data_IF_939661094299
#
_entry.id   IF_939661094299
#
_cell.length_a   1.000
_cell.length_b   1.000
_cell.length_c   1.000
_cell.angle_alpha   90.00
_cell.angle_beta   90.00
_cell.angle_gamma   90.00
#
_symmetry.space_group_name_H-M   'P 1'
#
loop_
_entity.id
_entity.type
_entity.pdbx_description
1 polymer ?
#
# COMPACT_ATOMS: atom_id res chain seq x y z
N UNK A 1 49.60 -11.33 -0.42
CA UNK A 1 48.51 -11.02 0.10
C UNK A 1 47.91 -10.28 -1.19
N UNK A 2 46.94 -11.04 -1.81
CA UNK A 2 46.06 -10.16 -2.98
C UNK A 2 45.12 -9.35 -2.21
N UNK A 3 45.07 -7.69 -2.19
CA UNK A 3 44.58 -6.71 -1.96
C UNK A 3 42.61 -7.10 -2.74
N UNK A 4 41.78 -6.90 -1.52
CA UNK A 4 40.79 -7.03 -2.11
C UNK A 4 40.38 -5.60 -2.82
N UNK A 5 39.73 -5.96 -4.31
CA UNK A 5 39.41 -5.13 -4.66
C UNK A 5 37.86 -3.98 -4.28
N UNK A 6 38.21 -2.74 -4.46
CA UNK A 6 37.48 -1.52 -4.18
C UNK A 6 36.10 -1.95 -4.29
N UNK A 7 34.94 -1.72 -3.43
CA UNK A 7 33.50 -1.41 -4.08
C UNK A 7 33.33 -0.42 -4.29
N UNK A 8 32.59 -0.43 -5.34
CA UNK A 8 31.93 0.40 -6.16
C UNK A 8 30.80 1.31 -5.06
N UNK A 9 30.10 2.18 -5.16
CA UNK A 9 28.96 2.68 -4.42
C UNK A 9 27.59 2.05 -4.99
N UNK A 10 26.38 1.76 -4.45
CA UNK A 10 25.15 1.24 -4.20
C UNK A 10 24.70 1.79 -6.09
N UNK A 11 24.47 2.87 -6.48
CA UNK A 11 24.28 3.50 -7.61
C UNK A 11 24.84 3.12 -9.01
N UNK A 12 26.26 1.96 -8.71
CA UNK A 12 26.81 1.62 -9.50
C UNK A 12 26.61 0.09 -9.69
N UNK A 13 25.80 -0.51 -8.78
CA UNK A 13 25.36 -1.80 -8.38
C UNK A 13 24.88 -2.67 -9.65
N UNK A 14 23.90 -1.29 -10.68
CA UNK A 14 22.99 -2.43 -11.64
C UNK A 14 24.10 -2.05 -12.74
N UNK A 15 25.41 -1.83 -12.86
CA UNK A 15 26.09 -2.12 -13.58
C UNK A 15 26.47 -3.45 -13.78
N UNK A 16 26.44 -3.87 -12.86
CA UNK A 16 27.30 -5.20 -12.37
C UNK A 16 27.04 -6.49 -12.83
N UNK A 17 27.55 -7.48 -13.35
CA UNK A 17 26.72 -8.17 -14.31
C UNK A 17 26.05 -9.54 -13.08
N UNK A 18 26.39 -9.07 -12.43
CA UNK A 18 25.93 -9.89 -10.75
C UNK A 18 24.50 -9.40 -10.51
N UNK A 19 24.49 -8.41 -10.39
CA UNK A 19 23.14 -7.63 -9.87
C UNK A 19 21.88 -7.75 -10.79
N UNK A 20 20.63 -7.98 -10.26
CA UNK A 20 19.01 -7.98 -10.90
C UNK A 20 19.55 -9.72 -11.98
N UNK A 21 20.64 -10.47 -12.15
CA UNK A 21 20.48 -11.73 -12.40
C UNK A 21 20.54 -12.81 -11.17
N UNK A 22 19.83 -14.28 -11.87
CA UNK A 22 20.39 -15.66 -11.28
C UNK A 22 21.57 -15.97 -11.48
N UNK A 23 22.54 -15.79 -10.38
CA UNK A 23 24.27 -15.81 -10.43
C UNK A 23 24.15 -17.13 -9.99
N UNK A 24 25.11 -18.31 -11.11
CA UNK A 24 24.94 -19.38 -11.21
C UNK A 24 25.97 -19.75 -10.14
N UNK A 25 25.47 -20.15 -8.54
CA UNK A 25 26.77 -20.11 -7.59
C UNK A 25 26.72 -21.74 -7.02
N UNK A 26 28.03 -21.98 -6.84
CA UNK A 26 28.11 -23.26 -5.72
C UNK A 26 27.99 -23.01 -4.58
N UNK A 27 27.38 -24.23 -3.64
CA UNK A 27 26.70 -24.21 -2.55
C UNK A 27 28.25 -23.63 -1.58
N UNK A 28 29.19 -23.76 -1.57
CA UNK A 28 30.58 -23.31 -1.04
C UNK A 28 30.71 -22.02 -1.31
N UNK A 29 30.64 -21.72 -2.59
CA UNK A 29 30.73 -20.26 -2.58
C UNK A 29 29.44 -19.45 -2.39
N UNK A 30 28.33 -19.57 -1.89
CA UNK A 30 27.49 -19.08 -1.35
C UNK A 30 28.12 -18.52 0.09
N UNK A 31 28.50 -19.68 0.29
CA UNK A 31 28.98 -19.62 2.09
C UNK A 31 30.22 -18.84 2.35
N UNK A 32 30.97 -18.70 1.14
CA UNK A 32 32.16 -18.07 0.82
C UNK A 32 31.59 -16.59 0.60
N UNK A 33 30.35 -16.47 0.20
CA UNK A 33 30.02 -14.26 -0.02
C UNK A 33 30.58 -14.05 1.33
N UNK A 34 31.18 -12.20 0.97
CA UNK A 34 31.29 -11.75 2.17
C UNK A 34 30.22 -10.46 2.69
N UNK A 35 29.91 -10.71 3.57
CA UNK A 35 28.73 -9.08 4.14
C UNK A 35 29.57 -8.28 4.23
N UNK A 36 29.18 -6.97 3.90
CA UNK A 36 29.46 -5.94 3.90
C UNK A 36 28.95 -4.98 4.77
N UNK A 37 29.34 -4.04 6.26
CA UNK A 37 28.42 -3.51 6.55
C UNK A 37 27.34 -2.51 6.50
N UNK A 38 27.86 -1.63 5.57
CA UNK A 38 26.78 -0.91 4.40
C UNK A 38 25.66 -1.69 4.18
N UNK A 39 25.97 -2.73 3.95
CA UNK A 39 24.98 -3.36 3.03
C UNK A 39 24.17 -4.59 3.44
N UNK A 40 24.20 -4.50 4.88
CA UNK A 40 23.72 -5.70 6.54
C UNK A 40 22.28 -5.63 6.23
N UNK A 41 21.88 -6.41 6.33
CA UNK A 41 20.35 -6.87 6.13
C UNK A 41 19.33 -6.61 5.15
N UNK A 42 20.41 -6.08 3.78
CA UNK A 42 19.66 -5.82 2.64
C UNK A 42 19.57 -7.03 1.78
N UNK A 43 20.29 -8.45 2.01
CA UNK A 43 20.29 -9.36 1.08
C UNK A 43 21.20 -9.08 -0.05
N UNK A 44 22.31 -8.52 0.13
CA UNK A 44 23.24 -8.06 -0.38
C UNK A 44 24.86 -8.77 -0.16
N UNK A 45 25.29 -9.03 -1.08
CA UNK A 45 26.49 -10.21 -0.65
C UNK A 45 27.40 -10.02 -1.43
N UNK A 46 28.74 -10.18 -1.45
CA UNK A 46 29.27 -9.57 -2.14
C UNK A 46 30.94 -10.86 -2.25
N UNK A 47 31.37 -11.35 -3.88
CA UNK A 47 32.34 -11.92 -4.33
C UNK A 47 33.32 -11.12 -4.98
N UNK A 48 34.42 -10.85 -4.09
CA UNK A 48 35.21 -9.86 -4.42
C UNK A 48 34.93 -8.46 -4.27
N UNK A 49 34.41 -7.67 -5.47
CA UNK A 49 33.79 -6.83 -5.19
C UNK A 49 32.72 -6.63 -5.94
N UNK A 50 31.98 -7.99 -6.66
CA UNK A 50 30.83 -7.79 -7.32
C UNK A 50 29.61 -8.00 -6.13
N UNK A 51 28.25 -7.01 -6.07
CA UNK A 51 26.91 -7.25 -5.27
C UNK A 51 26.28 -8.74 -5.89
N UNK A 52 25.83 -9.21 -4.88
CA UNK A 52 25.31 -10.80 -5.71
C UNK A 52 23.94 -10.64 -4.08
N UNK A 53 22.56 -10.77 -4.86
CA UNK A 53 21.53 -10.72 -4.21
C UNK A 53 20.82 -11.87 -4.72
N UNK A 54 21.00 -12.63 -5.57
CA UNK A 54 20.20 -13.95 -6.51
C UNK A 54 20.77 -15.05 -6.87
N UNK A 55 20.77 -15.94 -6.26
CA UNK A 55 21.63 -17.07 -6.47
C UNK A 55 20.59 -18.12 -7.39
N UNK A 56 21.38 -19.12 -8.15
CA UNK A 56 20.96 -20.34 -8.98
C UNK A 56 22.03 -21.37 -8.24
N UNK A 57 21.33 -22.33 -7.81
CA UNK A 57 21.96 -23.58 -7.74
C UNK A 57 21.53 -24.55 -7.87
N UNK A 58 22.33 -25.85 -8.64
CA UNK A 58 22.25 -27.22 -9.26
C UNK A 58 22.04 -28.24 -8.42
N UNK A 59 21.55 -29.33 -8.10
CA UNK A 59 22.07 -30.27 -7.38
C UNK A 59 21.16 -31.12 -7.14
N UNK A 60 21.60 -32.27 -6.50
CA UNK A 60 20.54 -33.52 -5.57
C UNK A 60 19.75 -32.96 -4.79
N UNK A 61 18.14 -33.49 -4.46
CA UNK A 61 18.39 -33.49 -3.23
C UNK A 61 18.74 -34.21 -2.01
N UNK A 62 19.14 -34.60 -1.60
CA UNK A 62 19.59 -35.12 -0.34
C UNK A 62 17.84 -35.02 1.30
N UNK A 63 17.64 -34.37 1.62
CA UNK A 63 17.21 -34.36 2.67
C UNK A 63 15.57 -33.53 2.31
N UNK A 64 14.62 -33.63 2.91
CA UNK A 64 13.67 -32.73 2.67
C UNK A 64 12.55 -32.72 3.92
N UNK A 65 12.78 -31.46 4.71
CA UNK A 65 11.54 -31.24 6.06
C UNK A 65 10.46 -30.11 5.75
N UNK A 66 9.57 -30.83 5.98
CA UNK A 66 8.33 -30.45 5.79
C UNK A 66 8.09 -29.74 7.41
N UNK A 67 7.48 -28.07 7.35
CA UNK A 67 7.06 -28.14 8.83
C UNK A 67 6.07 -27.10 8.65
N UNK A 68 4.90 -26.74 9.74
CA UNK A 68 3.64 -26.14 9.55
C UNK A 68 3.49 -25.24 8.69
N UNK A 69 4.13 -24.30 8.53
CA UNK A 69 4.54 -22.91 7.76
C UNK A 69 5.72 -23.07 6.33
N UNK A 70 6.26 -23.58 6.06
CA UNK A 70 7.74 -23.65 5.92
C UNK A 70 7.87 -25.04 4.85
N UNK A 71 8.59 -25.39 3.81
CA UNK A 71 9.39 -26.65 3.54
C UNK A 71 10.69 -26.34 3.08
N UNK A 72 11.29 -26.99 3.51
CA UNK A 72 12.95 -27.16 3.48
C UNK A 72 13.48 -27.89 2.51
N UNK A 73 14.46 -28.12 1.75
CA UNK A 73 14.49 -28.75 0.62
C UNK A 73 16.73 -28.76 1.42
N UNK A 74 17.20 -29.97 1.44
CA UNK A 74 18.98 -29.99 1.51
C UNK A 74 20.15 -30.06 0.48
N UNK A 75 20.05 -29.09 -0.10
CA UNK A 75 20.44 -29.59 -1.85
C UNK A 75 22.39 -29.84 -1.90
N UNK A 76 22.56 -30.80 -2.27
CA UNK A 76 24.32 -31.26 -2.58
C UNK A 76 24.35 -30.92 -4.00
N UNK A 77 25.82 -30.12 -4.19
CA UNK A 77 26.15 -30.07 -5.29
C UNK A 77 27.49 -30.83 -5.82
N UNK A 78 28.23 -31.50 -5.06
CA UNK A 78 29.13 -31.67 -4.95
C UNK A 78 30.01 -30.89 -4.48
N UNK A 79 29.97 -29.40 -4.50
CA UNK A 79 31.00 -28.65 -4.20
C UNK A 79 31.52 -28.84 -2.81
N UNK A 80 31.14 -29.65 -1.73
CA UNK A 80 31.83 -29.66 -0.97
C UNK A 80 31.20 -28.81 0.67
N UNK A 81 29.75 -28.81 0.23
CA UNK A 81 29.04 -28.48 1.11
C UNK A 81 27.44 -28.03 0.68
N UNK A 82 26.73 -28.52 1.48
CA UNK A 82 25.32 -28.54 1.43
C UNK A 82 24.56 -27.15 1.82
N UNK A 83 23.52 -27.25 1.16
CA UNK A 83 22.59 -25.61 0.92
C UNK A 83 21.07 -26.33 1.20
N UNK A 84 20.55 -25.77 2.56
CA UNK A 84 19.35 -25.64 3.17
C UNK A 84 18.69 -24.07 1.38
N UNK A 85 17.32 -25.07 1.22
CA UNK A 85 16.22 -24.03 -0.07
C UNK A 85 14.93 -24.13 1.22
N UNK A 86 14.97 -22.50 1.49
CA UNK A 86 13.01 -22.94 2.46
C UNK A 86 12.14 -22.07 1.35
N UNK A 87 11.03 -22.62 1.30
CA UNK A 87 9.65 -21.73 0.98
C UNK A 87 8.82 -21.96 2.06
N UNK A 88 7.62 -20.78 1.65
CA UNK A 88 6.72 -20.96 2.55
C UNK A 88 5.45 -21.79 2.15
N UNK A 89 5.27 -22.55 2.71
CA UNK A 89 3.60 -23.68 2.65
C UNK A 89 2.74 -23.05 3.16
N UNK A 90 1.69 -23.52 2.64
CA UNK A 90 -0.02 -23.20 2.91
C UNK A 90 0.43 -24.12 4.59
N UNK A 91 -0.54 -23.45 5.40
CA UNK A 91 -0.83 -23.83 6.70
C UNK A 91 -1.64 -25.19 6.52
N UNK A 92 -1.19 -26.61 7.20
CA UNK A 92 -1.83 -27.99 7.42
C UNK A 92 -2.76 -27.33 8.38
N UNK A 93 -4.16 -28.41 7.73
CA UNK A 93 -5.35 -27.96 8.91
C UNK A 93 -5.09 -29.14 9.92
N UNK A 94 -5.16 -28.89 11.08
CA UNK A 94 -4.53 -29.09 12.64
C UNK A 94 -4.96 -30.69 12.32
N UNK A 95 -6.02 -31.20 11.88
CA UNK A 95 -6.14 -32.75 12.05
C UNK A 95 -4.69 -33.51 11.04
N UNK A 96 -4.40 -33.24 10.30
CA UNK A 96 -3.27 -33.90 9.45
C UNK A 96 -2.07 -33.81 10.65
N UNK A 97 -1.58 -33.37 11.21
CA UNK A 97 -0.39 -32.50 11.81
C UNK A 97 -0.02 -33.03 13.25
N UNK A 98 -1.11 -34.09 13.25
CA UNK A 98 -1.08 -34.72 14.63
C UNK A 98 -0.63 -36.45 14.16
N UNK A 99 -0.60 -37.26 12.46
CA UNK A 99 -0.35 -38.51 12.02
C UNK A 99 0.98 -37.89 11.58
N UNK A 100 1.60 -37.25 10.99
CA UNK A 100 2.71 -37.22 10.68
C UNK A 100 3.92 -36.92 11.38
N UNK A 101 3.50 -36.90 12.43
CA UNK A 101 4.78 -36.82 13.68
C UNK A 101 4.67 -38.08 14.21
N UNK A 102 4.53 -39.47 14.27
CA UNK A 102 4.28 -40.41 14.20
C UNK A 102 4.10 -41.94 13.26
N UNK A 103 4.18 -41.21 11.97
CA UNK A 103 4.32 -42.35 10.83
C UNK A 103 5.46 -42.47 10.12
N UNK A 104 6.45 -42.77 9.83
CA UNK A 104 7.52 -43.20 8.87
C UNK A 104 6.69 -43.75 7.68
N UNK A 105 6.12 -43.10 6.65
CA UNK A 105 5.04 -43.94 5.71
C UNK A 105 6.34 -43.39 4.64
N UNK A 106 6.37 -44.40 3.87
CA UNK A 106 7.45 -44.42 2.70
C UNK A 106 6.56 -44.08 1.17
N UNK A 107 5.17 -43.59 1.21
CA UNK A 107 4.28 -43.28 0.04
C UNK A 107 3.66 -41.61 0.51
N UNK A 108 4.23 -40.84 -0.31
CA UNK A 108 3.53 -39.21 -0.70
C UNK A 108 2.39 -39.54 -1.21
N UNK A 109 1.09 -39.42 -1.16
CA UNK A 109 -0.37 -38.95 -1.83
C UNK A 109 0.30 -37.53 -2.68
N UNK A 110 0.10 -37.45 -3.59
CA UNK A 110 0.70 -36.73 -4.67
C UNK A 110 -0.35 -35.52 -4.40
N UNK A 111 -0.69 -34.54 -2.98
CA UNK A 111 -1.32 -33.90 -3.00
C UNK A 111 -1.22 -32.67 -3.86
N UNK A 112 -2.37 -31.89 -3.78
CA UNK A 112 -2.66 -30.83 -4.72
C UNK A 112 -2.06 -29.78 -4.07
N UNK A 113 -2.15 -29.38 -2.54
CA UNK A 113 -1.96 -28.75 -1.33
C UNK A 113 -0.90 -27.79 -1.14
N UNK A 114 0.26 -28.40 -1.93
CA UNK A 114 1.92 -27.60 -1.69
C UNK A 114 1.44 -26.16 -2.50
N UNK A 115 0.92 -25.24 -2.19
CA UNK A 115 1.19 -24.29 -3.26
C UNK A 115 0.65 -23.02 -2.46
N UNK A 116 1.99 -21.96 -1.40
CA UNK A 116 1.48 -20.43 -0.88
C UNK A 116 1.55 -19.99 -2.37
N UNK A 117 0.40 -19.02 -2.64
CA UNK A 117 0.42 -18.35 -3.73
C UNK A 117 1.08 -17.89 -4.48
N UNK A 118 2.46 -17.30 -3.69
CA UNK A 118 3.19 -16.33 -4.35
C UNK A 118 4.60 -17.49 -4.27
N UNK A 119 4.59 -18.87 -3.80
CA UNK A 119 5.68 -19.78 -3.29
C UNK A 119 5.95 -21.21 -4.99
N UNK A 120 7.22 -21.22 -5.06
CA UNK A 120 7.19 -22.30 -5.76
C UNK A 120 6.43 -23.61 -5.64
N UNK A 121 6.09 -23.91 -6.97
CA UNK A 121 4.85 -25.52 -6.65
C UNK A 121 6.47 -26.73 -6.83
N UNK A 122 5.66 -27.42 -5.54
CA UNK A 122 6.42 -28.44 -5.38
C UNK A 122 6.42 -30.03 -5.99
N UNK A 123 5.36 -29.90 -6.41
CA UNK A 123 4.38 -31.15 -7.12
C UNK A 123 6.13 -32.14 -7.75
N UNK A 124 6.10 -33.08 -7.06
CA UNK A 124 7.14 -34.19 -7.99
C UNK A 124 8.40 -34.07 -7.48
N UNK A 125 8.65 -32.76 -6.55
CA UNK A 125 9.92 -32.58 -5.82
C UNK A 125 9.50 -33.58 -4.76
N UNK A 126 11.08 -34.32 -4.46
CA UNK A 126 11.20 -35.09 -3.85
C UNK A 126 13.15 -35.37 -3.77
N UNK A 127 13.35 -36.38 -2.43
CA UNK A 127 14.65 -36.70 -2.19
C UNK A 127 15.32 -37.69 -3.21
N UNK A 128 16.42 -37.42 -3.66
CA UNK A 128 17.09 -38.03 -4.70
C UNK A 128 17.09 -37.14 -6.22
N UNK A 129 16.11 -36.25 -6.53
CA UNK A 129 16.03 -35.88 -7.65
C UNK A 129 16.49 -34.60 -7.74
N UNK A 130 17.40 -34.64 -8.96
CA UNK A 130 18.28 -33.10 -9.65
C UNK A 130 17.51 -32.13 -9.74
N UNK A 131 17.29 -30.68 -9.10
CA UNK A 131 17.25 -30.03 -9.46
C UNK A 131 17.68 -28.36 -9.66
N UNK A 132 17.17 -27.59 -10.11
CA UNK A 132 17.76 -26.02 -10.17
C UNK A 132 17.07 -25.49 -9.13
N UNK A 133 17.58 -24.91 -8.43
CA UNK A 133 16.64 -23.86 -7.87
C UNK A 133 17.16 -22.44 -7.97
N UNK A 134 15.86 -21.44 -7.52
CA UNK A 134 16.74 -19.98 -7.68
C UNK A 134 15.59 -19.12 -6.35
N UNK A 135 17.01 -18.44 -5.98
CA UNK A 135 16.23 -17.60 -4.97
C UNK A 135 17.06 -16.94 -4.17
N UNK A 136 16.61 -15.88 -3.29
CA UNK A 136 17.55 -15.20 -2.80
C UNK A 136 18.30 -15.48 -1.45
N UNK A 137 19.16 -14.94 -1.18
CA UNK A 137 20.06 -15.62 0.03
C UNK A 137 19.72 -15.29 1.08
N UNK A 138 19.36 -16.08 2.51
CA UNK A 138 19.04 -15.17 3.89
C UNK A 138 20.07 -16.14 4.84
N UNK A 139 20.05 -15.68 5.94
CA UNK A 139 20.61 -16.06 7.02
C UNK A 139 19.68 -16.36 8.10
N UNK A 140 19.58 -17.42 8.62
CA UNK A 140 18.57 -18.19 9.63
C UNK A 140 19.83 -18.78 10.78
N UNK A 141 19.88 -18.14 12.06
CA UNK A 141 20.75 -18.38 13.09
C UNK A 141 21.97 -18.66 13.06
N UNK A 142 22.67 -17.87 11.78
CA UNK A 142 24.15 -17.88 11.87
C UNK A 142 24.86 -18.59 10.74
N UNK A 143 23.63 -19.43 10.19
CA UNK A 143 23.76 -20.64 8.99
C UNK A 143 23.18 -19.74 7.84
N UNK A 144 23.59 -19.83 6.55
CA UNK A 144 23.24 -19.09 5.13
C UNK A 144 22.29 -20.27 4.21
N UNK A 145 21.15 -19.82 4.09
CA UNK A 145 20.19 -20.70 3.40
C UNK A 145 19.44 -19.56 2.22
N UNK A 146 19.10 -20.63 1.10
CA UNK A 146 18.36 -20.00 0.08
C UNK A 146 16.65 -20.15 0.19
N UNK A 147 16.31 -18.53 0.30
CA UNK A 147 14.65 -18.41 -0.10
C UNK A 147 14.32 -18.65 -1.05
N UNK A 148 13.73 -19.80 -1.60
CA UNK A 148 13.47 -20.30 -3.01
C UNK A 148 12.00 -19.91 -3.32
N UNK A 149 12.67 -19.00 -4.66
CA UNK A 149 11.58 -18.53 -5.25
C UNK A 149 11.14 -19.40 -6.60
N UNK A 150 11.64 -20.48 -6.95
CA UNK A 150 11.69 -20.24 -8.07
C UNK A 150 12.54 -22.37 -8.35
N UNK A 151 11.82 -23.42 -8.44
CA UNK A 151 12.48 -25.06 -8.66
C UNK A 151 11.72 -25.41 -9.80
N UNK A 152 13.26 -26.12 -10.10
CA UNK A 152 12.77 -26.54 -11.94
C UNK A 152 13.64 -28.47 -11.75
N UNK A 153 13.03 -29.30 -11.80
CA UNK A 153 13.04 -30.84 -11.60
C UNK A 153 14.17 -31.18 -13.17
N UNK A 154 15.27 -31.44 -12.91
CA UNK A 154 16.44 -31.79 -13.98
C UNK A 154 16.21 -33.00 -14.90
N UNK A 155 15.09 -32.83 -15.71
CA UNK A 155 14.72 -34.74 -16.06
C UNK A 155 16.15 -35.67 -16.56
N UNK A 156 17.11 -35.18 -16.77
CA UNK A 156 18.17 -35.92 -17.64
C UNK A 156 19.17 -35.76 -17.14
N UNK A 157 20.43 -36.01 -17.51
CA UNK A 157 22.04 -35.65 -17.41
C UNK A 157 22.42 -34.81 -18.32
N UNK A 158 21.81 -34.19 -19.16
CA UNK A 158 22.52 -33.32 -20.16
C UNK A 158 21.88 -31.87 -19.72
N UNK A 159 21.37 -31.52 -19.24
CA UNK A 159 20.49 -30.51 -18.49
C UNK A 159 21.04 -30.60 -17.39
N UNK A 160 21.55 -31.13 -16.44
CA UNK A 160 22.51 -31.39 -15.53
C UNK A 160 23.73 -30.89 -15.89
N UNK A 161 24.35 -31.06 -16.96
CA UNK A 161 26.34 -31.00 -17.42
C UNK A 161 25.96 -29.68 -18.21
N UNK A 162 24.69 -29.13 -18.87
CA UNK A 162 24.26 -28.37 -19.07
C UNK A 162 24.98 -26.89 -18.09
N UNK A 163 23.70 -27.21 -17.13
CA UNK A 163 23.72 -26.11 -15.61
C UNK A 163 25.53 -26.26 -15.12
N UNK A 164 26.02 -27.48 -15.11
CA UNK A 164 27.49 -27.09 -14.47
C UNK A 164 28.19 -26.84 -15.29
N UNK A 165 28.24 -26.73 -16.62
CA UNK A 165 29.11 -25.88 -17.91
C UNK A 165 28.67 -24.35 -17.85
N UNK A 166 27.66 -24.17 -17.33
CA UNK A 166 26.92 -22.12 -17.61
C UNK A 166 27.54 -21.93 -15.78
N UNK A 167 27.75 -22.80 -15.01
CA UNK A 167 28.45 -22.57 -13.49
C UNK A 167 29.99 -22.47 -13.37
N UNK A 168 30.36 -23.12 -14.26
CA UNK A 168 31.66 -23.08 -14.77
C UNK A 168 32.01 -22.01 -15.23
N UNK A 169 31.64 -21.75 -16.86
CA UNK A 169 32.11 -20.23 -17.60
C UNK A 169 31.73 -18.85 -16.68
N UNK A 170 30.15 -19.04 -15.53
CA UNK A 170 30.20 -17.70 -15.09
C UNK A 170 31.53 -17.54 -14.31
N UNK A 171 31.83 -19.07 -13.21
CA UNK A 171 33.11 -18.86 -12.33
C UNK A 171 34.33 -18.16 -12.85
N UNK A 172 34.75 -18.65 -13.98
CA UNK A 172 36.03 -18.28 -15.14
C UNK A 172 35.72 -16.84 -15.45
N UNK A 173 34.73 -16.31 -16.13
CA UNK A 173 34.63 -15.12 -16.87
C UNK A 173 33.63 -14.08 -16.03
N UNK A 174 33.48 -13.96 -14.47
CA UNK A 174 32.92 -13.71 -13.58
C UNK A 174 33.86 -13.50 -13.07
N UNK A 175 33.38 -14.45 -11.92
CA UNK A 175 33.89 -14.44 -10.44
C UNK A 175 35.34 -14.07 -9.95
N UNK A 176 35.96 -15.08 -10.84
CA UNK A 176 37.50 -14.49 -11.13
C UNK A 176 38.40 -13.47 -11.36
N UNK A 177 37.34 -12.62 -11.93
CA UNK A 177 38.01 -10.89 -12.38
C UNK A 177 37.14 -10.35 -11.35
N UNK A 178 37.74 -9.07 -11.07
CA UNK A 178 37.51 -8.19 -10.24
C UNK A 178 36.26 -7.85 -11.54
N UNK A 179 34.93 -6.72 -10.58
CA UNK A 179 34.20 -6.01 -11.34
C UNK A 179 35.05 -4.52 -11.79
N UNK A 180 34.92 -4.06 -12.95
CA UNK A 180 35.49 -3.22 -12.96
C UNK A 180 34.68 -1.65 -13.77
N UNK A 181 34.26 -0.47 -13.02
CA UNK A 181 33.21 0.11 -13.60
C UNK A 181 34.17 1.83 -14.09
N UNK A 182 34.43 2.32 -15.39
CA UNK A 182 34.94 3.22 -15.91
C UNK A 182 34.14 4.56 -15.21
N UNK A 183 35.65 5.43 -15.13
CA UNK A 183 34.93 6.71 -14.79
C UNK A 183 33.66 7.31 -15.52
N UNK A 184 33.75 7.07 -16.54
CA UNK A 184 32.66 7.83 -17.27
C UNK A 184 31.03 6.81 -17.19
N UNK A 185 31.38 6.01 -16.51
CA UNK A 185 29.98 5.30 -16.13
C UNK A 185 29.24 5.43 -14.74
N UNK A 186 30.22 5.65 -13.89
CA UNK A 186 30.55 5.74 -12.75
C UNK A 186 29.75 7.67 -12.32
N UNK A 187 30.21 8.15 -13.72
CA UNK A 187 29.82 9.51 -13.51
C UNK A 187 28.46 9.61 -13.95
N UNK A 188 27.87 8.88 -14.78
CA UNK A 188 26.57 8.48 -15.64
C UNK A 188 25.68 7.69 -14.80
N UNK A 189 25.86 6.97 -13.80
CA UNK A 189 25.42 6.44 -12.80
C UNK A 189 24.64 7.25 -11.52
N UNK A 190 26.15 8.06 -10.90
CA UNK A 190 25.77 9.13 -10.40
C UNK A 190 24.65 10.12 -10.92
N UNK A 191 25.03 11.11 -11.83
CA UNK A 191 23.85 11.80 -11.93
C UNK A 191 22.76 10.97 -12.71
N UNK A 192 22.19 10.02 -13.27
CA UNK A 192 20.71 9.31 -12.89
C UNK A 192 20.59 8.88 -11.41
N UNK A 193 21.43 8.76 -10.89
CA UNK A 193 20.63 8.85 -9.53
C UNK A 193 20.34 9.98 -8.15
N UNK A 194 21.01 10.80 -9.16
CA UNK A 194 21.16 12.07 -8.67
C UNK A 194 19.64 13.14 -8.74
N UNK A 195 19.28 12.37 -10.44
CA UNK A 195 18.46 12.90 -11.19
C UNK A 195 16.75 12.15 -10.35
N UNK A 196 16.80 10.68 -10.40
CA UNK A 196 15.97 10.12 -9.65
C UNK A 196 15.61 10.72 -8.20
N UNK A 197 16.56 10.85 -7.13
CA UNK A 197 16.44 11.36 -6.02
C UNK A 197 15.40 12.85 -5.96
N UNK A 198 16.02 13.80 -7.00
CA UNK A 198 15.24 14.94 -7.30
C UNK A 198 13.75 14.77 -7.89
N UNK A 199 13.38 13.60 -8.80
CA UNK A 199 12.26 13.37 -9.04
C UNK A 199 11.42 12.65 -7.88
N UNK A 200 11.74 11.97 -7.62
CA UNK A 200 11.03 11.48 -5.93
C UNK A 200 10.48 12.71 -5.02
N UNK A 201 11.62 13.09 -4.64
CA UNK A 201 11.41 14.56 -3.92
C UNK A 201 10.47 15.29 -4.45
N UNK A 202 10.30 15.87 -5.63
CA UNK A 202 9.78 16.64 -6.19
C UNK A 202 8.25 15.92 -6.42
N UNK A 203 7.99 14.45 -6.32
CA UNK A 203 6.92 13.93 -6.48
C UNK A 203 6.12 13.65 -5.56
N UNK A 204 6.74 14.16 -4.17
CA UNK A 204 6.26 14.01 -2.88
C UNK A 204 5.94 15.09 -2.49
N UNK A 205 6.92 16.03 -2.83
CA UNK A 205 6.16 17.40 -2.56
C UNK A 205 5.12 18.00 -3.39
N UNK A 206 4.80 17.16 -4.26
CA UNK A 206 3.60 17.76 -5.11
C UNK A 206 2.46 16.89 -4.63
N UNK A 207 2.68 15.79 -4.15
CA UNK A 207 2.05 15.08 -3.12
C UNK A 207 1.22 15.42 -2.04
N UNK A 208 2.25 16.11 -0.80
CA UNK A 208 2.35 17.13 -0.08
C UNK A 208 1.34 18.37 -0.01
N UNK A 209 1.42 18.74 -1.22
CA UNK A 209 0.97 20.23 -1.83
C UNK A 209 -0.82 19.47 -2.08
N UNK A 210 -0.72 18.49 -2.99
CA UNK A 210 -2.60 18.13 -2.77
C UNK A 210 -3.21 18.10 -1.99
N UNK A 211 -2.32 16.77 -1.02
CA UNK A 211 -3.07 17.14 0.24
C UNK A 211 -3.61 18.24 1.39
N UNK A 212 -2.44 19.25 1.31
CA UNK A 212 -2.50 20.31 1.75
C UNK A 212 -4.15 21.39 1.11
N UNK A 213 -3.77 21.23 -0.29
CA UNK A 213 -5.04 21.72 -1.07
C UNK A 213 -6.39 20.82 -0.56
N UNK A 214 -6.50 19.59 -0.67
CA UNK A 214 -7.80 18.71 -0.21
C UNK A 214 -7.92 18.86 1.50
N UNK A 215 -6.89 19.17 1.97
CA UNK A 215 -7.26 19.54 3.97
C UNK A 215 -7.85 21.10 3.97
N UNK A 216 -7.58 21.82 3.07
CA UNK A 216 -8.08 23.03 3.20
C UNK A 216 -9.29 22.93 2.19
N UNK A 217 -9.62 22.29 1.68
CA UNK A 217 -11.30 22.55 0.74
C UNK A 217 -12.32 21.74 1.40
N UNK A 218 -11.60 20.16 2.34
CA UNK A 218 -12.75 20.07 3.23
C UNK A 218 -12.76 20.88 4.34
N UNK A 219 -12.11 21.72 5.03
CA UNK A 219 -12.22 22.72 5.92
C UNK A 219 -12.90 23.71 5.56
N UNK A 220 -12.76 24.55 4.56
CA UNK A 220 -13.50 25.68 3.94
C UNK A 220 -15.12 25.09 3.30
N UNK A 221 -15.18 23.62 3.12
CA UNK A 221 -16.60 23.04 2.45
C UNK A 221 -17.45 22.92 3.85
N UNK A 222 -16.59 22.56 5.03
CA UNK A 222 -17.25 22.35 6.28
C UNK A 222 -17.48 23.32 6.87
N UNK A 223 -17.15 24.23 7.20
CA UNK A 223 -17.58 25.90 7.45
C UNK A 223 -18.69 26.19 6.69
N UNK A 224 -18.08 26.09 5.27
CA UNK A 224 -19.49 26.51 4.53
C UNK A 224 -20.85 25.93 4.40
N UNK A 225 -20.95 24.96 5.04
CA UNK A 225 -21.90 23.69 5.28
C UNK A 225 -22.33 24.11 6.16
N UNK A 226 -21.89 24.24 7.13
CA UNK A 226 -21.85 24.85 8.90
C UNK A 226 -22.56 25.99 8.87
N UNK A 227 -22.00 27.35 8.29
CA UNK A 227 -22.69 28.97 7.18
C UNK A 227 -24.25 28.53 6.95
N UNK A 228 -24.81 27.28 6.60
CA UNK A 228 -25.75 27.18 4.99
C UNK A 228 -26.84 26.82 6.17
N UNK A 229 -26.68 25.73 6.83
CA UNK A 229 -27.28 25.06 7.63
C UNK A 229 -27.61 25.91 8.76
N UNK A 230 -26.35 27.29 9.10
CA UNK A 230 -27.16 27.65 10.11
C UNK A 230 -28.22 28.82 9.65
N UNK A 231 -27.93 29.48 8.33
CA UNK A 231 -28.64 30.61 7.91
C UNK A 231 -29.89 29.36 7.20
N UNK A 232 -30.41 28.29 6.99
CA UNK A 232 -31.32 27.62 6.64
C UNK A 232 -32.59 27.41 8.05
N UNK A 233 -31.52 27.27 9.20
CA UNK A 233 -32.19 26.81 9.88
C UNK A 233 -32.97 28.67 10.54
N UNK A 234 -31.97 29.20 10.97
CA UNK A 234 -32.24 31.07 11.08
C UNK A 234 -33.70 30.90 10.34
N UNK A 235 -33.91 30.62 8.80
CA UNK A 235 -34.88 31.01 8.02
C UNK A 235 -36.01 30.05 8.31
N UNK A 236 -35.87 28.70 8.58
CA UNK A 236 -37.10 28.72 9.04
C UNK A 236 -37.81 28.84 10.11
N UNK A 237 -37.09 29.01 11.40
CA UNK A 237 -37.47 29.66 12.26
C UNK A 237 -38.46 30.99 12.12
N UNK A 238 -37.75 31.70 11.32
CA UNK A 238 -38.38 33.43 11.15
C UNK A 238 -39.55 32.84 10.35
N UNK A 239 -39.54 31.94 9.50
CA UNK A 239 -41.07 31.46 9.23
C UNK A 239 -42.04 30.88 9.69
N UNK A 240 -41.96 30.29 10.54
CA UNK A 240 -42.32 29.53 12.00
C UNK A 240 -43.05 31.04 12.40
N UNK A 241 -42.19 31.75 12.87
CA UNK A 241 -42.88 32.93 13.40
C UNK A 241 -43.85 33.78 13.03
N UNK A 242 -43.13 34.27 11.45
CA UNK A 242 -44.19 34.75 10.28
C UNK A 242 -45.23 34.10 10.68
N UNK A 243 -45.74 32.78 9.76
CA UNK A 243 -46.81 31.78 9.43
C UNK A 243 -47.71 31.84 11.25
N UNK A 244 -46.81 32.20 12.63
CA UNK A 244 -47.80 31.91 13.30
C UNK A 244 -48.13 33.65 14.11
N UNK A 245 -47.40 34.35 13.67
CA UNK A 245 -47.96 35.80 13.43
C UNK A 245 -49.36 36.09 12.57
N UNK A 246 -49.75 35.27 11.13
CA UNK A 246 -50.42 35.35 10.57
C UNK A 246 -51.70 35.25 11.16
N UNK A 247 -51.65 33.94 11.81
CA UNK A 247 -52.38 33.09 12.54
C UNK A 247 -53.01 33.52 13.59
N UNK A 248 -52.43 34.20 14.45
CA UNK A 248 -53.05 35.19 15.06
C UNK A 248 -53.14 36.44 15.14
N UNK A 249 -53.40 37.34 13.73
CA UNK A 249 -53.95 38.25 13.17
C UNK A 249 -55.64 38.07 13.00
N UNK A 250 -56.37 38.71 13.58
CA UNK A 250 -58.23 38.69 13.33
C UNK A 250 -57.94 38.74 11.84
N UNK A 251 -58.72 37.81 10.86
CA UNK A 251 -59.24 38.10 9.74
C UNK A 251 -60.29 39.57 9.54
N UNK A 252 -59.58 40.22 8.01
CA UNK A 252 -60.06 41.45 8.20
C UNK A 252 -61.74 41.28 7.62
N UNK A 253 -62.51 40.35 7.78
CA UNK A 253 -64.14 39.71 7.73
C UNK A 253 -64.23 40.06 9.19
N UNK A 254 -63.52 39.32 10.03
CA UNK A 254 -63.82 39.81 11.73
C UNK A 254 -63.89 40.98 12.22
N UNK A 255 -63.01 41.76 11.79
CA UNK A 255 -62.65 43.18 12.17
C UNK A 255 -63.99 43.93 11.34
N UNK A 256 -64.22 43.61 10.51
CA UNK A 256 -65.76 44.14 9.53
C UNK A 256 -66.68 43.42 10.15
N UNK A 257 -67.14 42.71 10.35
CA UNK A 257 -67.91 42.38 11.36
C UNK A 257 -68.00 42.71 12.77
N UNK A 258 -67.29 43.11 13.39
CA UNK A 258 -67.62 43.44 14.52
C UNK A 258 -67.43 44.93 14.77
N UNK A 259 -67.04 45.77 13.53
CA UNK A 259 -67.61 47.19 12.82
C UNK A 259 -68.73 47.34 12.84
N UNK A 260 -69.45 46.44 11.80
CA UNK A 260 -70.53 46.65 11.38
C UNK A 260 -71.91 46.12 12.51
N UNK A 261 -71.47 45.22 13.23
CA UNK A 261 -71.96 45.07 14.95
C UNK A 261 -71.67 46.06 15.77
N UNK A 262 -71.23 47.31 15.91
CA UNK A 262 -70.93 48.15 16.52
C UNK A 262 -71.80 49.41 16.08
N UNK A 263 -71.81 49.72 14.42
CA UNK A 263 -72.15 50.97 13.73
C UNK A 263 -73.42 50.17 14.11
N UNK A 264 -74.32 49.41 13.82
CA UNK A 264 -75.36 49.07 13.87
C UNK A 264 -76.63 49.47 15.15
N UNK A 265 -75.07 49.00 16.54
CA UNK A 265 -75.87 49.59 17.70
C UNK A 265 -76.22 50.80 17.87
N UNK A 266 -74.78 51.71 17.73
CA UNK A 266 -74.62 53.35 17.37
C UNK A 266 -75.81 53.97 16.31
N UNK A 267 -75.94 53.15 15.35
CA UNK A 267 -77.25 53.82 14.51
C UNK A 267 -78.45 53.70 15.55
N UNK A 268 -79.27 52.68 15.79
CA UNK A 268 -80.13 52.62 16.80
C UNK A 268 -79.78 53.71 18.05
N UNK A 269 -78.59 54.13 18.84
CA UNK A 269 -78.90 54.41 19.89
C UNK A 269 -78.70 56.23 18.85
N UNK A 270 -78.52 56.70 17.91
CA UNK A 270 -78.26 58.05 16.85
C UNK A 270 -79.89 58.23 16.71
N UNK A 271 -80.55 57.25 16.13
CA UNK A 271 -81.94 57.37 15.73
C UNK A 271 -82.91 57.61 17.30
N UNK A 272 -82.43 57.14 18.25
CA UNK A 272 -83.22 57.52 19.25
C UNK A 272 -82.91 59.25 20.07
N UNK A 273 -81.83 59.75 19.78
CA UNK A 273 -81.17 60.61 19.97
C UNK A 273 -81.81 61.99 19.29
N UNK A 274 -82.17 61.80 18.03
CA UNK A 274 -82.26 62.62 16.67
C UNK A 274 -83.66 63.23 16.65
N UNK A 275 -84.64 62.75 17.37
CA UNK A 275 -85.90 62.74 17.20
C UNK A 275 -85.96 64.25 18.27
N UNK A 276 -85.34 64.47 18.54
CA UNK A 276 -85.41 65.66 19.99
C UNK A 276 -85.03 67.42 20.05
N UNK A 277 -84.24 68.32 18.61
CA UNK A 277 -83.82 69.37 18.99
C UNK A 277 -83.65 70.36 17.23
N UNK A 278 -83.89 71.34 17.26
CA UNK A 278 -83.89 72.62 16.31
C UNK A 278 -82.68 73.61 16.80
N UNK A 279 -82.81 74.68 15.49
CA UNK A 279 -81.31 74.98 15.01
C UNK A 279 -81.28 76.68 15.63
N UNK A 280 -79.85 77.21 15.69
CA UNK A 280 -80.16 79.04 15.33
C UNK A 280 -78.31 78.82 14.67
N UNK A 281 -78.13 80.27 14.09
CA UNK A 281 -76.92 80.72 13.42
C UNK A 281 -76.14 81.83 13.48
N UNK A 282 -75.24 81.93 13.00
CA UNK A 282 -73.69 83.01 12.71
C UNK A 282 -72.98 83.99 13.92
N UNK A 283 -71.67 84.30 13.32
CA UNK A 283 -71.41 85.74 13.45
C UNK A 283 -70.14 86.39 13.22
N UNK A 284 -69.51 87.17 12.35
CA UNK A 284 -68.15 88.44 12.03
C UNK A 284 -67.23 87.51 11.79
N UNK A 285 -66.36 87.81 10.30
CA UNK A 285 -66.07 89.21 9.62
C UNK A 285 -65.36 90.31 9.99
N UNK A 286 -64.31 90.04 10.40
CA UNK A 286 -63.30 91.75 10.05
C UNK A 286 -61.95 91.47 9.89
N UNK A 287 -61.03 92.07 9.11
CA UNK A 287 -59.85 93.15 9.09
C UNK A 287 -58.74 92.32 7.76
N UNK A 288 -58.76 93.75 6.67
CA UNK A 288 -57.87 93.56 5.79
C UNK A 288 -56.54 94.44 5.44
N UNK A 289 -55.92 93.68 4.63
CA UNK A 289 -54.75 94.25 3.88
C UNK A 289 -54.10 93.78 2.50
#
# INVERSE_FOLDING_TARGET
>A
MTTLPVLYPSHCHGLSPTLGRWCPLRAVDVFALREVAEYEGQGIYFHLNHPMKWVRLTGIIVAMDEFYNRVCITIDDGSGATIEATCLAPPRSEATATVAAIAVSTERPADDAMVSPDGPKLRGVDIGKVVKVKGGIREFRGVRQLAMKAIVILGDTRAEVGAWREGVRFREDVLKVPWVVTGEEERRCREEAEGEKWRVEEEERRKRRRERRAKREKYDGGEGKEKRGRMEKEKAEAKVEEDAAVVKAPSEKEIKAREEREKARRARAIQRLVRSRPEEAGKYAALGF
#
